data_IF_254545296919
#
_entry.id   IF_254545296919
#
_cell.length_a   1.000
_cell.length_b   1.000
_cell.length_c   1.000
_cell.angle_alpha   90.00
_cell.angle_beta   90.00
_cell.angle_gamma   90.00
#
_symmetry.space_group_name_H-M   'P 1'
#
loop_
_entity.id
_entity.type
_entity.pdbx_description
1 polymer ?
#
# COMPACT_ATOMS: atom_id res chain seq x y z
N UNK A 1 8.92 0.24 16.52
CA UNK A 1 8.27 -0.57 17.65
C UNK A 1 8.47 0.67 18.98
N UNK A 2 9.42 1.73 18.64
CA UNK A 2 9.58 2.55 19.48
C UNK A 2 8.96 3.84 19.82
N UNK A 3 7.64 3.91 19.04
CA UNK A 3 6.82 4.95 18.97
C UNK A 3 5.57 4.25 18.51
N UNK A 4 4.14 3.94 19.89
CA UNK A 4 3.12 3.18 19.89
C UNK A 4 2.18 4.42 19.14
N UNK A 5 2.03 4.82 17.60
CA UNK A 5 1.21 5.17 17.21
C UNK A 5 -0.60 4.40 16.72
N UNK A 6 0.00 3.18 16.44
CA UNK A 6 -1.51 2.36 16.73
C UNK A 6 -2.46 2.10 17.74
N UNK A 7 -2.37 2.40 18.96
CA UNK A 7 -3.71 2.86 19.93
C UNK A 7 -4.12 4.14 19.64
N UNK A 8 -3.55 5.20 18.71
CA UNK A 8 -4.21 6.32 18.69
C UNK A 8 -4.97 6.66 17.54
N UNK A 9 -5.74 7.43 17.33
CA UNK A 9 -6.54 8.07 16.31
C UNK A 9 -5.71 8.01 15.14
N UNK A 10 -4.32 8.43 15.33
CA UNK A 10 -3.23 8.82 14.10
C UNK A 10 -3.18 6.99 13.45
N UNK A 11 -3.45 6.31 14.13
CA UNK A 11 -3.12 5.07 13.50
C UNK A 11 -1.53 4.39 13.34
N UNK A 12 -1.00 3.27 13.02
CA UNK A 12 0.52 2.95 12.92
C UNK A 12 1.50 3.57 12.06
N UNK A 13 1.01 4.26 11.26
CA UNK A 13 1.89 4.57 9.75
C UNK A 13 2.02 5.95 9.34
N UNK A 14 1.49 6.89 10.29
CA UNK A 14 1.56 8.27 10.01
C UNK A 14 3.01 8.50 10.20
N UNK A 15 3.80 8.65 11.64
CA UNK A 15 5.23 8.99 11.47
C UNK A 15 6.16 7.96 10.82
N UNK A 16 5.98 6.55 10.68
CA UNK A 16 6.84 5.89 10.13
C UNK A 16 6.73 6.42 8.20
N UNK A 17 5.48 6.53 7.81
CA UNK A 17 5.63 7.38 6.19
C UNK A 17 6.41 8.91 6.32
N UNK A 18 5.72 9.89 7.55
CA UNK A 18 6.55 10.96 7.14
C UNK A 18 8.19 10.76 7.06
N UNK A 19 8.63 10.09 7.68
CA UNK A 19 10.49 9.48 8.11
C UNK A 19 10.36 8.83 6.81
N UNK A 20 9.37 8.10 6.46
CA UNK A 20 9.91 7.13 4.95
C UNK A 20 10.53 8.50 3.73
N UNK A 21 9.40 8.99 3.52
CA UNK A 21 9.63 10.26 2.59
C UNK A 21 10.92 11.41 3.16
N UNK A 22 10.62 11.66 4.34
CA UNK A 22 12.24 12.33 4.35
C UNK A 22 13.13 11.68 4.28
N UNK A 23 13.41 10.47 4.76
CA UNK A 23 14.48 9.71 4.00
C UNK A 23 14.61 9.30 2.15
N UNK A 24 13.16 9.31 1.54
CA UNK A 24 13.52 9.58 0.13
C UNK A 24 13.67 10.51 -0.25
N UNK A 25 13.67 11.89 0.64
CA UNK A 25 14.04 13.21 0.13
C UNK A 25 15.57 13.59 0.24
N UNK A 26 16.18 12.74 1.01
CA UNK A 26 17.62 12.83 1.55
C UNK A 26 18.06 12.00 0.07
N UNK A 27 17.76 11.01 0.26
CA UNK A 27 18.12 9.73 -0.47
C UNK A 27 18.81 10.43 -2.05
N UNK A 28 17.35 11.14 -2.29
CA UNK A 28 17.52 11.93 -3.73
C UNK A 28 18.36 12.68 -3.90
N UNK A 29 18.06 13.52 -3.35
CA UNK A 29 19.43 14.74 -2.88
C UNK A 29 20.59 14.05 -2.87
N UNK A 30 21.25 12.84 -2.43
CA UNK A 30 22.42 12.80 -1.96
C UNK A 30 22.59 12.00 -3.78
N UNK A 31 21.60 11.28 -3.98
CA UNK A 31 22.21 10.37 -5.66
C UNK A 31 22.22 11.64 -6.93
N UNK A 32 21.58 12.81 -6.24
CA UNK A 32 21.07 13.91 -7.37
C UNK A 32 19.95 13.11 -8.25
N UNK A 33 19.23 12.25 -7.84
CA UNK A 33 17.60 11.87 -9.07
C UNK A 33 16.99 12.96 -8.58
N UNK A 34 16.19 12.90 -9.97
CA UNK A 34 15.13 14.27 -9.76
C UNK A 34 13.77 13.31 -9.50
N UNK A 35 12.52 14.06 -8.70
CA UNK A 35 11.39 13.33 -8.60
C UNK A 35 10.65 13.43 -10.31
N UNK A 36 11.10 13.68 -11.21
CA UNK A 36 10.56 13.39 -12.33
C UNK A 36 11.07 11.95 -12.97
N UNK A 37 12.76 11.47 -12.54
CA UNK A 37 12.78 10.65 -13.13
C UNK A 37 12.58 9.14 -12.09
N UNK A 38 12.22 9.65 -11.33
CA UNK A 38 11.57 8.42 -9.91
C UNK A 38 9.60 8.37 -10.35
N UNK A 39 9.33 9.02 -11.25
CA UNK A 39 7.99 8.91 -12.43
C UNK A 39 7.22 9.91 -11.31
N UNK A 40 7.63 10.89 -10.19
CA UNK A 40 6.88 11.64 -10.35
C UNK A 40 6.41 12.89 -11.42
N UNK A 41 6.34 12.67 -12.20
CA UNK A 41 6.28 13.31 -13.62
C UNK A 41 4.65 14.49 -13.40
N UNK A 42 4.51 15.48 -13.59
CA UNK A 42 3.23 16.36 -13.94
C UNK A 42 2.66 16.41 -15.09
N UNK A 43 3.42 15.78 -16.26
CA UNK A 43 2.52 15.71 -17.73
C UNK A 43 2.10 13.83 -17.33
N UNK A 44 0.63 14.36 -17.91
CA UNK A 44 -0.28 13.19 -17.72
C UNK A 44 -1.08 12.76 -16.15
N UNK A 45 -0.85 13.75 -15.38
CA UNK A 45 -0.72 13.56 -13.84
C UNK A 45 -2.30 13.19 -13.99
N UNK A 46 -2.92 13.89 -14.31
CA UNK A 46 -4.44 13.42 -13.89
C UNK A 46 -4.98 12.44 -15.03
N UNK A 47 -4.56 12.40 -16.15
CA UNK A 47 -4.88 10.43 -17.13
C UNK A 47 -4.53 9.35 -16.09
N UNK A 48 -3.01 9.89 -15.74
CA UNK A 48 -2.55 7.99 -15.00
C UNK A 48 -3.34 8.11 -13.42
N UNK A 49 -3.95 9.00 -13.10
CA UNK A 49 -4.48 9.38 -11.71
C UNK A 49 -6.00 9.10 -11.46
N UNK A 50 -6.12 9.10 -12.89
CA UNK A 50 -7.85 8.58 -13.62
C UNK A 50 -7.98 6.86 -14.04
N UNK A 51 -6.72 6.77 -14.21
CA UNK A 51 -6.91 5.57 -14.89
C UNK A 51 -6.59 4.31 -14.06
N UNK A 52 -5.55 4.82 -12.79
CA UNK A 52 -5.63 4.03 -11.52
C UNK A 52 -6.29 3.99 -11.09
N UNK A 53 -7.53 4.79 -10.70
CA UNK A 53 -8.56 4.97 -9.99
C UNK A 53 -9.53 4.21 -10.41
N UNK A 54 -9.56 4.35 -12.13
CA UNK A 54 -10.61 3.07 -12.74
C UNK A 54 -10.35 1.70 -12.76
N UNK A 55 -9.04 1.51 -12.82
CA UNK A 55 -8.60 -0.08 -12.53
C UNK A 55 -8.79 -0.56 -11.43
N UNK A 56 -8.63 0.29 -10.11
CA UNK A 56 -9.04 -0.21 -8.46
C UNK A 56 -10.71 -0.81 -8.91
N UNK A 57 -11.43 0.77 -9.20
CA UNK A 57 -12.81 0.18 -8.76
C UNK A 57 -13.45 -0.53 -10.12
N UNK A 58 -12.94 -0.77 -11.14
CA UNK A 58 -13.15 -2.09 -12.39
C UNK A 58 -12.42 -3.34 -10.93
N UNK A 59 -11.15 -3.67 -10.12
CA UNK A 59 -11.14 -4.86 -9.74
C UNK A 59 -11.58 -4.82 -8.29
N UNK A 60 -11.83 -3.74 -7.53
CA UNK A 60 -13.23 -4.20 -6.39
C UNK A 60 -14.50 -4.45 -7.23
N UNK A 61 -14.99 -3.53 -7.82
CA UNK A 61 -16.50 -4.28 -8.56
C UNK A 61 -16.55 -6.10 -8.76
N UNK A 62 -15.22 -6.60 -9.85
CA UNK A 62 -15.09 -7.85 -9.56
C UNK A 62 -14.95 -8.28 -8.60
N UNK A 63 -14.29 -8.77 -7.78
CA UNK A 63 -13.81 -8.34 -6.29
C UNK A 63 -14.97 -9.08 -5.53
N UNK A 64 -15.91 -7.94 -5.02
CA UNK A 64 -17.16 -7.85 -3.98
C UNK A 64 -18.35 -8.77 -4.98
N UNK A 65 -18.20 -8.38 -6.56
CA UNK A 65 -18.98 -9.48 -6.96
C UNK A 65 -18.78 -10.86 -7.17
N UNK A 66 -18.21 -11.23 -6.90
CA UNK A 66 -17.63 -12.87 -6.78
C UNK A 66 -17.68 -13.42 -5.32
N UNK A 67 -17.64 -12.61 -4.52
CA UNK A 67 -17.82 -12.77 -3.22
C UNK A 67 -19.32 -12.97 -2.98
N UNK A 68 -20.03 -11.51 -3.37
CA UNK A 68 -21.39 -11.96 -3.18
C UNK A 68 -22.34 -12.91 -3.78
N UNK A 69 -21.71 -13.14 -5.12
CA UNK A 69 -22.02 -14.60 -5.69
C UNK A 69 -21.65 -16.00 -4.56
N UNK A 70 -20.07 -15.74 -4.51
CA UNK A 70 -19.95 -17.32 -3.80
C UNK A 70 -21.04 -17.18 -2.13
N UNK A 71 -21.31 -16.08 -1.64
CA UNK A 71 -22.39 -15.99 -0.61
C UNK A 71 -23.68 -16.42 -0.68
N UNK A 72 -24.22 -16.00 -2.05
CA UNK A 72 -25.77 -16.02 -2.52
C UNK A 72 -25.74 -17.48 -3.00
N UNK A 73 -25.03 -18.07 -3.24
CA UNK A 73 -24.60 -19.84 -3.30
C UNK A 73 -24.73 -20.68 -2.23
N UNK A 74 -24.05 -19.96 -1.27
CA UNK A 74 -24.16 -20.80 -0.29
C UNK A 74 -25.05 -19.92 1.35
N UNK A 75 -26.45 -19.81 0.48
CA UNK A 75 -27.26 -19.22 1.23
C UNK A 75 -27.22 -18.33 2.36
N UNK A 76 -25.65 -17.21 2.35
CA UNK A 76 -25.39 -16.45 3.82
C UNK A 76 -26.19 -15.07 2.87
N UNK A 77 -26.66 -14.32 4.01
CA UNK A 77 -27.07 -13.07 3.42
C UNK A 77 -26.09 -12.25 3.10
N UNK A 78 -25.82 -11.72 2.26
CA UNK A 78 -24.77 -10.72 1.43
C UNK A 78 -25.49 -8.98 2.31
N UNK A 79 -24.34 -7.89 2.39
CA UNK A 79 -24.93 -6.91 3.31
C UNK A 79 -24.22 -5.68 2.82
N UNK A 80 -24.51 -4.90 1.96
CA UNK A 80 -23.20 -3.65 1.89
C UNK A 80 -23.22 -2.99 2.61
N UNK A 81 -22.12 -2.72 3.60
CA UNK A 81 -21.73 -1.57 4.46
C UNK A 81 -20.95 -0.73 4.07
N UNK A 82 -21.51 0.44 4.50
CA UNK A 82 -20.48 1.84 4.24
C UNK A 82 -19.78 2.30 5.55
N UNK A 83 -18.62 2.06 6.17
CA UNK A 83 -17.81 2.27 7.04
C UNK A 83 -16.38 2.04 6.82
N UNK A 84 -15.76 3.36 7.89
CA UNK A 84 -14.05 3.11 7.95
C UNK A 84 -13.93 2.51 9.27
N UNK A 85 -13.02 1.18 8.90
CA UNK A 85 -12.52 0.99 10.28
C UNK A 85 -10.91 1.33 10.14
N UNK A 86 -10.28 1.93 11.64
CA UNK A 86 -8.72 1.75 12.16
C UNK A 86 -8.12 0.76 11.55
N UNK A 87 -6.87 1.41 10.80
CA UNK A 87 -5.99 0.39 10.21
C UNK A 87 -5.01 -0.75 11.11
N UNK A 88 -5.76 -0.98 12.05
CA UNK A 88 -5.49 -1.98 13.45
C UNK A 88 -6.15 -3.50 12.40
N UNK A 89 -4.50 -4.29 12.41
CA UNK A 89 -4.65 -5.48 12.23
C UNK A 89 -5.57 -6.61 13.29
N UNK A 90 -5.76 -6.38 14.59
CA UNK A 90 -6.43 -6.49 15.27
C UNK A 90 -7.66 -6.06 15.54
N UNK A 91 -8.09 -5.55 14.64
CA UNK A 91 -9.90 -4.56 14.57
C UNK A 91 -10.10 -3.91 15.54
N UNK A 92 -10.08 -2.72 15.20
CA UNK A 92 -11.09 -2.37 16.41
C UNK A 92 -12.07 -2.23 15.50
N UNK A 93 -13.24 -3.18 16.37
CA UNK A 93 -14.62 -3.61 15.77
C UNK A 93 -15.39 -2.36 15.83
N UNK A 94 -14.86 -1.48 16.10
CA UNK A 94 -15.68 0.45 15.90
C UNK A 94 -15.80 0.79 14.08
N UNK A 95 -16.80 0.46 13.77
CA UNK A 95 -17.01 0.65 12.33
C UNK A 95 -17.52 2.64 13.06
N UNK A 96 -17.04 3.36 12.08
CA UNK A 96 -16.72 5.17 11.82
C UNK A 96 -17.64 5.57 10.55
N UNK A 97 -18.34 6.26 10.99
CA UNK A 97 -18.97 6.74 9.36
C UNK A 97 -18.97 7.99 9.43
N UNK A 98 -18.64 8.58 10.29
CA UNK A 98 -17.96 10.05 10.36
C UNK A 98 -16.88 10.87 9.23
N UNK A 99 -17.93 11.85 8.96
CA UNK A 99 -16.87 12.38 7.81
C UNK A 99 -15.23 13.14 7.50
N UNK A 100 -15.57 13.61 9.28
CA UNK A 100 -13.93 14.06 9.37
C UNK A 100 -12.89 12.95 9.75
N UNK A 101 -13.79 11.74 10.25
CA UNK A 101 -12.61 10.78 10.30
C UNK A 101 -12.23 10.11 8.83
N UNK A 102 -13.27 10.14 7.99
CA UNK A 102 -13.30 9.58 6.37
C UNK A 102 -12.12 10.51 5.98
N UNK A 103 -12.09 11.75 5.85
CA UNK A 103 -11.24 13.30 5.55
C UNK A 103 -9.98 12.28 6.57
N UNK A 104 -9.74 12.18 7.59
CA UNK A 104 -8.26 12.19 7.89
C UNK A 104 -7.59 10.81 7.56
N UNK A 105 -8.56 9.91 7.59
CA UNK A 105 -8.04 8.19 6.55
C UNK A 105 -7.86 8.63 5.49
N UNK A 106 -8.42 9.30 4.56
CA UNK A 106 -7.97 9.51 2.99
C UNK A 106 -6.85 10.28 3.21
N UNK A 107 -6.58 11.58 3.60
CA UNK A 107 -4.97 12.05 3.84
C UNK A 107 -3.88 11.41 4.73
N UNK A 108 -3.99 10.33 5.45
CA UNK A 108 -3.43 9.44 5.66
C UNK A 108 -2.76 8.24 4.89
N UNK A 109 -3.65 8.34 3.90
CA UNK A 109 -3.93 6.93 2.69
C UNK A 109 -3.00 7.88 1.96
N UNK A 110 -2.87 9.00 1.59
CA UNK A 110 -2.37 9.56 0.57
C UNK A 110 -1.30 9.86 0.91
N UNK A 111 -0.65 10.00 2.05
CA UNK A 111 0.88 9.90 2.88
C UNK A 111 1.56 8.47 2.80
N UNK A 112 1.21 7.35 3.20
CA UNK A 112 1.06 6.18 2.87
C UNK A 112 1.24 5.97 1.61
N UNK A 113 0.66 5.81 0.32
CA UNK A 113 0.96 5.74 -0.61
C UNK A 113 1.80 6.20 -1.60
N UNK A 114 2.33 7.96 -1.14
CA UNK A 114 3.62 8.27 -1.28
C UNK A 114 4.30 8.05 -1.08
N UNK A 115 4.60 7.64 0.05
CA UNK A 115 5.87 7.03 0.63
C UNK A 115 6.11 5.59 0.12
N UNK A 116 5.79 4.43 -0.03
CA UNK A 116 5.29 3.53 -0.35
C UNK A 116 5.68 3.66 -2.00
N UNK A 117 4.99 4.32 -2.63
CA UNK A 117 5.21 4.07 -4.08
C UNK A 117 6.76 5.08 -4.67
N UNK A 118 6.86 5.93 -4.21
CA UNK A 118 8.10 6.81 -4.28
C UNK A 118 9.09 6.04 -3.89
N UNK A 119 9.38 5.03 -2.92
CA UNK A 119 10.27 4.66 -2.00
C UNK A 119 10.53 3.43 -2.93
N UNK A 120 9.30 2.21 -2.95
CA UNK A 120 9.80 1.12 -4.04
C UNK A 120 9.46 1.33 -5.34
N UNK A 121 8.49 1.83 -5.66
CA UNK A 121 8.32 2.21 -7.38
C UNK A 121 9.02 3.14 -8.16
N UNK A 122 9.35 4.19 -7.50
CA UNK A 122 10.35 5.06 -7.96
C UNK A 122 12.08 4.97 -7.53
N UNK A 123 11.82 5.04 -6.58
CA UNK A 123 13.72 4.94 -6.41
C UNK A 123 14.18 3.60 -6.24
N UNK A 124 13.67 2.62 -5.62
CA UNK A 124 14.17 0.83 -5.59
C UNK A 124 14.55 0.72 -7.04
N UNK A 125 12.96 1.12 -7.74
CA UNK A 125 13.21 0.01 -8.96
C UNK A 125 14.03 1.16 -9.88
N UNK A 126 14.27 2.93 -9.84
CA UNK A 126 15.08 3.21 -10.92
C UNK A 126 16.38 3.10 -10.38
N UNK A 127 16.66 2.98 -8.98
CA UNK A 127 18.24 2.65 -8.92
C UNK A 127 19.27 1.46 -9.47
N UNK A 128 18.31 0.43 -8.99
CA UNK A 128 18.53 -0.54 -8.96
C UNK A 128 18.97 -1.36 -10.55
N UNK A 129 17.21 -0.40 -11.46
CA UNK A 129 17.52 -0.39 -13.34
C UNK A 129 18.88 0.05 -13.78
N UNK A 130 19.71 0.84 -12.72
CA UNK A 130 20.80 1.59 -13.44
C UNK A 130 21.66 0.42 -13.39
N UNK A 131 21.82 -0.97 -12.68
CA UNK A 131 22.70 -2.17 -13.05
C UNK A 131 21.68 -3.29 -13.15
N UNK A 132 21.01 -3.09 -13.52
CA UNK A 132 20.16 -5.31 -13.52
C UNK A 132 18.77 -4.70 -14.80
N UNK A 133 18.46 -5.55 -15.25
CA UNK A 133 17.24 -5.61 -15.61
C UNK A 133 16.22 -5.02 -14.89
N UNK A 134 15.24 -4.24 -15.47
CA UNK A 134 13.69 -3.63 -15.34
C UNK A 134 13.19 -5.04 -14.51
N UNK A 135 13.17 -6.60 -15.33
CA UNK A 135 12.81 -7.74 -14.42
C UNK A 135 12.85 -7.75 -13.03
N UNK A 136 14.79 -7.69 -12.90
CA UNK A 136 15.19 -7.86 -11.59
C UNK A 136 14.80 -7.12 -10.54
N UNK A 137 15.07 -5.84 -10.79
CA UNK A 137 14.83 -4.69 -10.23
C UNK A 137 13.17 -4.30 -9.63
N UNK A 138 12.14 -4.56 -10.44
CA UNK A 138 10.64 -4.93 -10.20
C UNK A 138 10.66 -5.99 -8.88
N UNK A 139 11.19 -7.04 -9.20
CA UNK A 139 11.45 -8.34 -8.02
C UNK A 139 11.52 -7.88 -6.81
N UNK A 140 12.97 -7.73 -7.17
CA UNK A 140 13.93 -6.67 -5.40
C UNK A 140 12.64 -5.76 -5.05
N UNK A 141 12.81 -5.10 -5.40
CA UNK A 141 11.92 -3.78 -4.95
C UNK A 141 9.99 -5.00 -4.22
N UNK A 142 9.56 -5.61 -5.02
CA UNK A 142 8.39 -6.50 -4.42
C UNK A 142 8.58 -7.12 -3.85
N UNK A 143 9.86 -7.71 -3.44
CA UNK A 143 10.24 -8.53 -2.36
C UNK A 143 10.46 -7.53 -0.84
N UNK A 144 11.35 -6.36 -1.82
CA UNK A 144 11.58 -5.50 0.21
C UNK A 144 10.32 -5.14 -0.03
N UNK A 145 8.96 -4.52 -0.49
CA UNK A 145 8.12 -4.17 -0.36
C UNK A 145 7.20 -5.42 0.89
N UNK A 146 7.32 -6.63 0.25
CA UNK A 146 6.55 -7.91 1.21
C UNK A 146 7.13 -8.15 2.57
N UNK A 147 8.52 -8.11 2.56
CA UNK A 147 9.11 -7.92 3.98
C UNK A 147 8.63 -6.15 4.52
N UNK A 148 8.72 -5.61 4.43
CA UNK A 148 8.06 -3.99 5.15
C UNK A 148 7.06 -4.53 5.75
N UNK A 149 5.98 -4.81 5.14
CA UNK A 149 4.65 -6.00 5.48
C UNK A 149 4.59 -6.66 7.07
N UNK A 150 5.87 -7.49 7.11
CA UNK A 150 5.97 -8.74 8.09
C UNK A 150 6.06 -7.47 9.31
N UNK A 151 6.33 -6.78 9.67
CA UNK A 151 6.55 -6.03 10.81
C UNK A 151 5.03 -5.97 12.11
N UNK A 152 3.96 -5.88 10.98
CA UNK A 152 2.61 -6.20 11.62
C UNK A 152 2.19 -6.91 12.44
N UNK A 153 2.51 -8.13 11.73
CA UNK A 153 1.81 -9.59 12.49
C UNK A 153 2.94 -9.94 13.64
N UNK A 154 4.59 -9.91 13.33
CA UNK A 154 5.20 -9.71 14.23
C UNK A 154 4.98 -8.81 15.46
N UNK A 155 4.79 -7.91 15.49
CA UNK A 155 4.28 -6.74 16.68
C UNK A 155 3.19 -7.32 17.66
N UNK A 156 1.89 -7.67 16.57
CA UNK A 156 0.62 -8.43 17.28
C UNK A 156 1.04 -9.47 17.79
N UNK A 157 2.09 -10.39 17.45
CA UNK A 157 2.60 -11.37 17.84
C UNK A 157 3.10 -11.00 19.65
N UNK A 158 3.90 -10.22 19.29
CA UNK A 158 5.03 -9.76 20.57
C UNK A 158 4.17 -8.95 21.86
N UNK A 159 2.49 -8.30 21.39
CA UNK A 159 1.79 -7.35 21.96
C UNK A 159 0.74 -8.94 22.42
N UNK A 160 0.84 -9.84 22.26
CA UNK A 160 -0.11 -11.48 22.66
C UNK A 160 -1.24 -11.17 22.02
N UNK A 161 -1.59 -10.70 21.17
CA UNK A 161 -2.78 -10.38 20.39
C UNK A 161 -2.93 -11.95 19.08
N UNK A 162 -2.36 -12.11 19.24
CA UNK A 162 -2.63 -13.28 18.25
C UNK A 162 -1.50 -14.58 19.01
N UNK A 163 -1.72 -16.40 18.33
CA UNK A 163 -0.39 -16.88 18.19
C UNK A 163 0.23 -17.33 16.94
N UNK A 164 1.56 -17.85 17.55
CA UNK A 164 2.81 -18.13 16.67
C UNK A 164 2.20 -18.72 15.28
N UNK A 165 1.49 -19.65 15.39
CA UNK A 165 0.61 -19.69 13.97
C UNK A 165 -0.26 -18.76 13.01
N UNK A 166 -0.62 -17.78 13.43
CA UNK A 166 -1.25 -16.82 12.83
C UNK A 166 -0.43 -15.75 12.68
N UNK A 167 0.47 -15.54 13.36
CA UNK A 167 1.52 -15.10 13.21
C UNK A 167 2.45 -15.28 11.74
N UNK A 168 2.45 -16.53 11.88
CA UNK A 168 3.26 -17.05 10.53
C UNK A 168 2.50 -17.08 9.62
N UNK A 169 1.17 -17.29 9.14
CA UNK A 169 0.31 -17.55 8.62
C UNK A 169 0.21 -15.84 7.69
N UNK A 170 0.16 -15.17 8.55
CA UNK A 170 -0.42 -13.56 7.97
C UNK A 170 1.24 -12.79 7.71
N UNK A 171 2.41 -13.32 8.14
CA UNK A 171 4.02 -12.64 7.32
C UNK A 171 3.74 -13.62 6.13
N UNK A 172 3.49 -14.97 6.22
CA UNK A 172 3.78 -15.36 4.58
C UNK A 172 2.93 -14.65 3.64
N UNK A 173 1.40 -14.67 4.40
CA UNK A 173 0.47 -14.19 2.97
C UNK A 173 0.57 -12.85 3.03
N UNK A 174 0.99 -11.80 3.41
CA UNK A 174 1.26 -10.49 3.84
C UNK A 174 2.78 -10.30 2.48
N UNK A 175 4.02 -11.08 2.94
CA UNK A 175 4.81 -11.02 2.06
C UNK A 175 4.04 -11.38 0.43
N UNK A 176 3.40 -12.01 0.48
CA UNK A 176 3.24 -13.32 -1.31
C UNK A 176 2.24 -11.95 -1.94
N UNK A 177 0.92 -11.40 -1.00
CA UNK A 177 -0.15 -10.03 -1.14
C UNK A 177 0.74 -9.26 -2.05
N UNK A 178 1.51 -8.87 -0.98
CA UNK A 178 2.07 -7.28 -1.31
C UNK A 178 3.33 -7.52 -2.49
N UNK A 179 3.78 -8.29 -2.19
CA UNK A 179 4.75 -8.84 -3.40
C UNK A 179 4.28 -8.86 -4.54
N UNK A 180 3.23 -9.70 -4.75
CA UNK A 180 2.48 -9.86 -5.93
C UNK A 180 1.87 -8.35 -6.25
N UNK A 181 1.14 -7.67 -5.60
CA UNK A 181 0.86 -6.25 -5.91
C UNK A 181 1.73 -5.26 -6.10
N UNK A 182 3.18 -5.52 -5.76
CA UNK A 182 4.13 -4.48 -5.57
C UNK A 182 4.45 -4.78 -7.39
N UNK A 183 4.78 -6.06 -7.66
CA UNK A 183 5.00 -6.46 -9.11
C UNK A 183 3.60 -5.82 -9.83
N UNK A 184 2.66 -5.87 -9.96
CA UNK A 184 1.67 -4.96 -10.55
C UNK A 184 1.95 -3.44 -10.82
N UNK A 185 2.14 -3.00 -9.43
CA UNK A 185 2.21 -1.15 -9.56
C UNK A 185 4.03 -0.90 -10.17
N UNK A 186 5.18 -1.71 -10.08
CA UNK A 186 6.01 -1.75 -11.05
C UNK A 186 5.86 -1.91 -12.20
N UNK A 187 5.17 -3.04 -13.07
CA UNK A 187 4.61 -2.81 -14.22
C UNK A 187 3.82 -1.67 -14.90
N UNK A 188 2.76 -1.32 -13.82
CA UNK A 188 2.42 0.36 -14.28
C UNK A 188 2.80 1.54 -14.58
N UNK A 189 3.83 1.23 -13.42
CA UNK A 189 4.81 2.36 -13.76
C UNK A 189 5.82 2.09 -14.93
N UNK A 190 6.27 0.86 -14.97
CA UNK A 190 7.28 0.80 -16.65
C UNK A 190 6.54 0.96 -17.81
N UNK A 191 5.15 0.75 -17.62
CA UNK A 191 4.46 0.83 -19.02
C UNK A 191 4.17 2.56 -19.34
N UNK A 192 4.13 3.46 -18.47
CA UNK A 192 3.65 4.56 -18.44
C UNK A 192 4.65 5.60 -17.99
N UNK A 193 5.83 5.07 -17.28
CA UNK A 193 7.00 5.95 -17.17
C UNK A 193 6.67 7.11 -15.95
N UNK A 194 5.43 6.61 -15.42
CA UNK A 194 4.66 7.40 -14.45
C UNK A 194 4.16 6.37 -13.17
N UNK A 195 4.37 7.42 -11.84
CA UNK A 195 4.16 6.84 -11.05
C UNK A 195 2.45 6.93 -10.36
N UNK A 196 1.52 7.77 -11.35
CA UNK A 196 0.26 7.97 -10.61
C UNK A 196 -0.57 7.41 -10.91
N UNK A 197 -0.08 6.31 -12.05
CA UNK A 197 -0.94 5.26 -12.68
C UNK A 197 -0.98 4.44 -11.07
N UNK A 198 0.23 3.41 -10.74
CA UNK A 198 0.36 3.00 -9.92
C UNK A 198 -0.55 3.64 -8.05
N UNK A 199 0.08 4.86 -8.06
CA UNK A 199 -0.25 5.47 -6.66
C UNK A 199 -1.91 5.26 -6.75
N UNK A 200 -2.81 5.59 -7.97
CA UNK A 200 -4.37 5.63 -7.56
C UNK A 200 -4.79 4.24 -7.82
N UNK A 201 -3.91 3.50 -8.55
CA UNK A 201 -4.36 1.86 -8.11
C UNK A 201 -4.35 1.59 -6.63
N UNK A 202 -3.14 1.87 -5.92
CA UNK A 202 -2.75 1.33 -4.83
C UNK A 202 -3.27 2.24 -3.68
N UNK A 203 -3.83 3.50 -3.56
CA UNK A 203 -5.19 4.72 -2.85
C UNK A 203 -5.93 3.99 -2.74
#
# INVERSE_FOLDING_TARGET
FLIRTDESVIGENLIHKVIGIILLFVALKVTSIKWNEIGFCRFGFWKYLLQGLSLSIICFAISYGIEMLILFVQDNPAHLEFYISSFSLTGSTIKNTGINFFLLCIAFNLINVWMEEGVFRGFFIKTISDKYSFVTANLIAAQLFGIWHFAMPIRSFMDGKMEFSQMLLLVIGYIILSGVMSIKWGLLYRMTGNIWFGFADHF
#
